data_IF_741261739275
#
_entry.id   IF_741261739275
#
_cell.length_a   1.000
_cell.length_b   1.000
_cell.length_c   1.000
_cell.angle_alpha   90.00
_cell.angle_beta   90.00
_cell.angle_gamma   90.00
#
_symmetry.space_group_name_H-M   'P 1'
#
loop_
_entity.id
_entity.type
_entity.pdbx_description
1 polymer ?
#
# COMPACT_ATOMS: atom_id res chain seq x y z
N UNK A 1 1.06 -3.46 -11.28
CA UNK A 1 1.67 -2.67 -10.47
C UNK A 1 1.26 -1.16 -10.22
N UNK A 2 1.82 -0.70 -9.24
CA UNK A 2 1.16 0.62 -8.99
C UNK A 2 1.44 1.45 -9.57
N UNK A 3 0.57 2.40 -10.45
CA UNK A 3 1.00 3.31 -10.96
C UNK A 3 1.44 4.98 -10.35
N UNK A 4 2.33 6.01 -10.94
CA UNK A 4 2.89 7.13 -10.21
C UNK A 4 2.15 7.95 -9.35
N UNK A 5 0.78 8.07 -9.87
CA UNK A 5 -0.41 8.89 -9.08
C UNK A 5 -0.82 8.35 -7.82
N UNK A 6 -0.91 7.15 -8.01
CA UNK A 6 -1.17 6.24 -6.81
C UNK A 6 0.04 6.38 -5.49
N UNK A 7 1.08 6.09 -6.41
CA UNK A 7 1.84 6.44 -4.96
C UNK A 7 2.16 7.43 -4.38
N UNK A 8 2.25 8.84 -5.22
CA UNK A 8 2.27 10.23 -4.82
C UNK A 8 0.61 10.16 -3.91
N UNK A 9 -0.37 9.31 -3.86
CA UNK A 9 -1.52 9.59 -2.76
C UNK A 9 -1.22 8.85 -1.79
N UNK A 10 -0.42 7.88 -2.00
CA UNK A 10 -0.10 6.99 -0.55
C UNK A 10 0.70 7.74 -0.03
N UNK A 11 1.71 8.39 -0.35
CA UNK A 11 2.95 9.26 0.08
C UNK A 11 2.37 10.38 1.30
N UNK A 12 1.53 11.16 0.22
CA UNK A 12 1.09 12.41 0.58
C UNK A 12 -0.05 11.80 1.79
N UNK A 13 -1.06 10.96 1.82
CA UNK A 13 -1.52 11.12 2.82
C UNK A 13 -1.04 10.03 3.86
N UNK A 14 -0.20 9.37 3.71
CA UNK A 14 1.36 9.16 4.81
C UNK A 14 1.57 10.51 5.58
N UNK A 15 2.22 11.29 5.31
CA UNK A 15 3.06 12.78 5.39
C UNK A 15 1.60 13.25 6.03
N UNK A 16 0.66 13.72 5.95
CA UNK A 16 -0.74 14.00 6.42
C UNK A 16 -0.82 13.39 7.66
N UNK A 17 -0.92 11.74 7.91
CA UNK A 17 -1.25 11.47 8.67
C UNK A 17 -0.32 11.74 9.89
N UNK A 18 1.37 11.41 9.73
CA UNK A 18 2.11 11.94 10.64
C UNK A 18 2.17 13.25 11.22
N UNK A 19 2.19 14.17 10.73
CA UNK A 19 1.47 15.70 10.48
C UNK A 19 0.62 15.90 11.68
N UNK A 20 -0.89 15.23 11.12
CA UNK A 20 -1.59 15.36 11.98
C UNK A 20 -1.61 14.69 13.45
N UNK A 21 -0.57 14.06 13.65
CA UNK A 21 -0.48 12.86 15.06
C UNK A 21 0.82 13.57 15.76
N UNK A 22 1.56 14.44 15.00
CA UNK A 22 3.05 14.99 15.49
C UNK A 22 3.73 13.74 15.57
N UNK A 23 4.47 13.02 14.65
CA UNK A 23 4.59 12.11 15.16
C UNK A 23 6.30 11.99 13.63
N UNK A 24 7.32 11.35 13.69
CA UNK A 24 8.01 11.72 12.78
C UNK A 24 8.12 9.80 11.82
N UNK A 25 8.55 9.68 10.46
CA UNK A 25 8.44 8.95 10.02
C UNK A 25 9.39 7.89 10.02
N UNK A 26 9.04 6.76 9.94
CA UNK A 26 10.47 5.29 10.21
C UNK A 26 10.25 4.96 9.21
N UNK A 27 11.90 4.13 8.99
CA UNK A 27 11.92 3.29 7.33
C UNK A 27 11.21 2.20 7.56
N UNK A 28 10.84 1.08 8.83
CA UNK A 28 10.04 -0.02 8.71
C UNK A 28 8.35 0.49 8.42
N UNK A 29 8.16 1.67 8.80
CA UNK A 29 6.63 1.28 8.43
C UNK A 29 6.62 2.30 6.68
N UNK A 30 7.94 2.88 6.23
CA UNK A 30 7.24 3.47 4.47
C UNK A 30 7.94 2.11 4.17
N UNK A 31 8.24 0.87 4.66
CA UNK A 31 8.26 -0.11 3.84
C UNK A 31 7.13 -0.92 4.06
N UNK A 32 6.58 -1.07 5.02
CA UNK A 32 5.53 -1.60 5.28
C UNK A 32 4.39 -1.49 4.61
N UNK A 33 4.08 -0.21 4.81
CA UNK A 33 3.09 0.55 3.45
C UNK A 33 3.47 0.09 2.41
N UNK A 34 4.80 0.35 1.25
CA UNK A 34 4.96 -0.37 0.14
C UNK A 34 4.67 -1.55 -0.17
N UNK A 35 5.12 -2.26 0.60
CA UNK A 35 5.02 -3.71 0.83
C UNK A 35 3.17 -4.80 0.64
N UNK A 36 2.59 -3.79 1.73
CA UNK A 36 1.06 -4.12 1.77
C UNK A 36 0.46 -3.16 0.22
N UNK A 37 1.22 -1.55 -0.12
CA UNK A 37 0.48 -1.33 -1.31
C UNK A 37 0.91 -2.61 -2.70
N UNK A 38 2.07 -3.12 -2.48
CA UNK A 38 2.21 -3.46 -3.92
C UNK A 38 1.44 -4.73 -3.91
N UNK A 39 1.46 -5.85 -2.60
CA UNK A 39 0.43 -6.62 -2.43
C UNK A 39 -1.17 -6.67 -3.01
N UNK A 40 -1.90 -5.61 -2.42
CA UNK A 40 -3.17 -5.25 -3.05
C UNK A 40 -3.35 -4.81 -4.23
N UNK A 41 -2.30 -4.13 -4.61
CA UNK A 41 -2.21 -3.91 -6.23
C UNK A 41 -2.12 -4.66 -7.10
N UNK A 42 -1.87 -6.23 -6.88
CA UNK A 42 -1.63 -6.79 -7.48
C UNK A 42 -2.15 -8.32 -7.86
N UNK A 43 -3.32 -7.87 -6.54
CA UNK A 43 -4.65 -9.06 -7.27
C UNK A 43 -5.49 -8.99 -7.56
N UNK A 44 -5.41 -10.38 -8.42
CA UNK A 44 -6.15 -10.41 -9.71
C UNK A 44 -7.40 -10.52 -9.74
N UNK A 45 -8.42 -9.71 -10.63
CA UNK A 45 -9.99 -10.04 -10.92
C UNK A 45 -10.31 -10.40 -11.92
N UNK A 46 -11.27 -11.50 -11.90
CA UNK A 46 -12.28 -12.09 -12.74
C UNK A 46 -12.95 -10.56 -13.80
N UNK A 47 -13.68 -11.03 -14.87
CA UNK A 47 -14.30 -10.02 -15.79
C UNK A 47 -15.34 -8.99 -15.08
N UNK A 48 -15.92 -9.87 -14.08
CA UNK A 48 -16.92 -8.87 -13.29
C UNK A 48 -16.25 -8.25 -12.04
N UNK A 49 -15.06 -8.36 -11.83
CA UNK A 49 -13.96 -7.42 -10.82
C UNK A 49 -14.12 -7.65 -9.88
N UNK A 50 -14.24 -9.31 -9.38
CA UNK A 50 -14.05 -10.17 -8.04
C UNK A 50 -12.94 -10.40 -8.34
N UNK A 51 -12.17 -10.48 -6.88
CA UNK A 51 -11.46 -11.29 -6.64
C UNK A 51 -10.98 -13.01 -7.12
N UNK A 52 -9.69 -13.23 -7.71
CA UNK A 52 -9.04 -14.51 -8.68
C UNK A 52 -8.21 -15.10 -7.99
N UNK A 53 -7.51 -16.25 -7.79
CA UNK A 53 -7.07 -16.43 -7.85
C UNK A 53 -6.57 -16.80 -6.33
N UNK A 54 -5.32 -17.11 -5.77
CA UNK A 54 -5.23 -17.83 -4.15
C UNK A 54 -4.84 -16.09 -3.56
N UNK A 55 -5.44 -16.45 -1.82
CA UNK A 55 -5.45 -15.54 -1.11
C UNK A 55 -3.71 -14.42 -1.22
N UNK A 56 -3.98 -13.60 -1.34
CA UNK A 56 -2.50 -12.30 -1.64
C UNK A 56 -2.51 -12.42 -0.08
N UNK A 57 -1.28 -12.98 0.26
CA UNK A 57 -0.42 -13.11 1.88
C UNK A 57 0.47 -12.26 1.56
N UNK A 58 1.32 -11.60 2.54
CA UNK A 58 2.61 -10.46 2.80
C UNK A 58 3.02 -10.77 4.42
N UNK A 59 3.87 -10.63 4.73
CA UNK A 59 4.83 -10.62 5.61
C UNK A 59 5.75 -9.51 5.73
N UNK A 60 6.30 -8.66 6.46
CA UNK A 60 6.61 -7.69 6.64
C UNK A 60 7.63 -7.46 8.03
N UNK A 61 8.83 -7.47 7.95
CA UNK A 61 9.94 -7.92 8.91
C UNK A 61 10.75 -6.46 9.36
#
# INVERSE_FOLDING_TARGET
MISTELKTQIQGAYSRFLEAKSLKPRYGQRLMIAEVAKVLGDIDTDEEGRRSGDPAVVAVE
#
